data_IF_734537932621
#
_entry.id   IF_734537932621
#
_cell.length_a   1.000
_cell.length_b   1.000
_cell.length_c   1.000
_cell.angle_alpha   90.00
_cell.angle_beta   90.00
_cell.angle_gamma   90.00
#
_symmetry.space_group_name_H-M   'P 1'
#
loop_
_entity.id
_entity.type
_entity.pdbx_description
1 polymer ?
#
# COMPACT_ATOMS: atom_id res chain seq x y z
N UNK A 1 9.74 -32.10 7.67
CA UNK A 1 8.32 -31.29 8.25
C UNK A 1 8.72 -29.87 8.78
N UNK A 2 8.82 -28.75 7.80
CA UNK A 2 9.12 -27.46 8.08
C UNK A 2 7.63 -27.03 9.00
N UNK A 3 7.81 -26.84 10.11
CA UNK A 3 6.56 -26.27 11.19
C UNK A 3 6.11 -24.95 10.21
N UNK A 4 4.52 -24.80 9.72
CA UNK A 4 4.12 -23.68 9.27
C UNK A 4 4.30 -22.59 9.89
N UNK A 5 5.13 -21.78 9.91
CA UNK A 5 5.24 -20.59 10.71
C UNK A 5 4.06 -19.65 10.80
N UNK A 6 3.49 -19.29 12.77
CA UNK A 6 2.18 -19.32 12.43
C UNK A 6 1.64 -17.62 11.87
N UNK A 7 0.81 -17.62 11.18
CA UNK A 7 0.36 -16.53 11.09
C UNK A 7 0.10 -15.36 11.80
N UNK A 8 0.35 -13.72 11.99
CA UNK A 8 0.38 -13.16 12.80
C UNK A 8 -1.05 -12.91 12.70
N UNK A 9 -1.15 -12.27 14.72
CA UNK A 9 -2.60 -12.09 15.05
C UNK A 9 -2.70 -10.72 15.47
N UNK A 10 -3.93 -10.28 15.41
CA UNK A 10 -3.82 -8.77 16.33
C UNK A 10 -5.31 -9.30 17.06
N UNK A 11 -5.68 -8.86 18.89
CA UNK A 11 -6.51 -8.51 19.11
C UNK A 11 -7.74 -7.79 18.79
N UNK A 12 -8.86 -8.05 18.21
CA UNK A 12 -9.90 -7.11 17.88
C UNK A 12 -10.17 -7.93 16.71
N UNK A 13 -9.32 -8.47 16.01
CA UNK A 13 -9.11 -8.18 14.19
C UNK A 13 -9.84 -9.96 13.83
N UNK A 14 -10.86 -9.54 12.95
CA UNK A 14 -11.00 -11.10 12.47
C UNK A 14 -10.13 -11.28 11.01
N UNK A 15 -9.53 -12.85 10.63
CA UNK A 15 -9.07 -12.66 9.29
C UNK A 15 -9.82 -13.31 8.43
N UNK A 16 -9.33 -13.14 6.93
CA UNK A 16 -10.85 -13.65 5.97
C UNK A 16 -9.74 -13.59 5.18
N UNK A 17 -10.64 -14.30 3.77
CA UNK A 17 -10.50 -14.61 2.33
C UNK A 17 -11.16 -14.10 1.61
N UNK A 18 -11.17 -13.57 0.38
CA UNK A 18 -11.73 -13.11 -0.90
C UNK A 18 -11.61 -13.79 -2.15
N UNK A 19 -12.15 -14.81 -2.86
CA UNK A 19 -12.11 -15.03 -4.03
C UNK A 19 -12.42 -14.07 -5.22
N UNK A 20 -11.83 -13.34 -5.70
CA UNK A 20 -11.54 -12.42 -6.76
C UNK A 20 -10.73 -12.21 -7.92
N UNK A 21 -10.95 -11.77 -8.80
CA UNK A 21 -10.42 -11.71 -10.28
C UNK A 21 -9.39 -13.09 -10.50
N UNK A 22 -9.50 -14.34 -9.89
CA UNK A 22 -9.14 -15.68 -10.28
C UNK A 22 -7.88 -15.85 -9.23
N UNK A 23 -8.07 -14.65 -8.32
CA UNK A 23 -7.07 -14.90 -7.17
C UNK A 23 -7.69 -15.06 -6.14
N UNK A 24 -7.02 -15.46 -4.46
CA UNK A 24 -7.03 -15.40 -3.55
C UNK A 24 -6.77 -14.42 -2.33
N UNK A 25 -7.57 -13.16 -2.19
CA UNK A 25 -7.11 -12.02 -1.38
C UNK A 25 -6.90 -12.68 0.15
N UNK A 26 -6.03 -12.55 0.77
CA UNK A 26 -6.32 -12.30 2.77
C UNK A 26 -6.46 -11.30 2.76
N UNK A 27 -7.59 -10.36 3.58
CA UNK A 27 -7.77 -9.43 4.17
C UNK A 27 -7.71 -9.72 5.75
N UNK A 28 -7.92 -8.66 6.64
CA UNK A 28 -7.77 -8.33 7.91
C UNK A 28 -9.42 -7.26 7.94
N UNK A 29 -10.34 -7.76 9.02
CA UNK A 29 -11.12 -6.52 9.15
C UNK A 29 -11.52 -6.34 10.97
N UNK A 30 -11.79 -4.78 11.50
CA UNK A 30 -11.58 -4.96 12.57
C UNK A 30 -12.91 -3.59 12.60
N UNK A 31 -13.12 -3.32 13.93
CA UNK A 31 -14.42 -1.86 14.03
C UNK A 31 -15.60 -2.76 13.43
N UNK A 32 -17.05 -2.04 14.06
CA UNK A 32 -18.23 -2.41 13.71
C UNK A 32 -19.64 -1.17 13.25
N UNK A 33 -19.12 -0.36 13.32
CA UNK A 33 -19.52 1.29 12.76
C UNK A 33 -18.64 1.94 12.56
N UNK A 34 -19.41 2.95 12.26
CA UNK A 34 -19.00 4.66 11.09
C UNK A 34 -18.59 3.93 9.62
N UNK A 35 -18.22 4.86 9.15
CA UNK A 35 -17.70 4.78 6.85
C UNK A 35 -16.57 3.12 7.28
N UNK A 36 -16.69 2.85 6.06
CA UNK A 36 -15.92 1.63 5.61
C UNK A 36 -14.38 2.27 5.25
N UNK A 37 -12.99 2.05 6.08
CA UNK A 37 -11.62 2.01 5.30
C UNK A 37 -11.12 1.03 4.98
N UNK A 38 -10.36 1.28 3.79
CA UNK A 38 -10.02 -0.27 2.66
C UNK A 38 -8.29 0.74 2.84
N UNK A 39 -7.25 -0.23 3.50
CA UNK A 39 -5.86 -0.48 3.87
C UNK A 39 -4.98 -0.92 2.84
N UNK A 40 -4.44 -0.63 2.00
CA UNK A 40 -3.46 -1.00 1.09
C UNK A 40 -2.09 -0.60 1.27
N UNK A 41 -1.39 -1.66 1.67
CA UNK A 41 0.26 -1.89 2.10
C UNK A 41 0.80 -1.48 0.68
N UNK A 42 2.25 -1.07 0.91
CA UNK A 42 3.07 -0.59 -0.02
C UNK A 42 4.30 -2.08 0.19
N UNK A 43 5.73 -1.42 -0.21
CA UNK A 43 6.79 -2.54 -0.09
C UNK A 43 8.03 -2.21 1.12
N UNK A 44 8.41 -3.09 1.54
CA UNK A 44 8.32 -4.63 1.70
C UNK A 44 6.90 -5.14 2.34
N UNK A 45 5.91 -4.41 2.77
CA UNK A 45 4.87 -4.33 3.57
C UNK A 45 3.81 -5.66 3.39
N UNK A 46 2.56 -5.61 4.29
CA UNK A 46 2.00 -6.49 4.34
C UNK A 46 0.66 -5.98 4.95
N UNK A 47 -0.94 -6.43 5.01
CA UNK A 47 -1.44 -6.19 5.95
C UNK A 47 -0.81 -5.65 7.65
N UNK A 48 -0.21 -6.62 7.73
CA UNK A 48 0.70 -6.53 8.93
C UNK A 48 1.13 -4.46 9.90
N UNK A 49 2.00 -3.86 9.09
CA UNK A 49 2.17 -2.33 8.49
C UNK A 49 0.81 -1.72 9.50
N UNK A 50 -0.39 -2.04 9.54
CA UNK A 50 -1.45 -1.15 9.72
C UNK A 50 -2.01 -1.85 11.21
N UNK A 51 -1.23 -2.58 11.85
CA UNK A 51 -1.69 -3.06 13.17
C UNK A 51 -1.29 -2.37 13.84
N UNK A 52 -0.39 -1.21 14.59
CA UNK A 52 -1.00 -0.19 15.16
C UNK A 52 -2.09 0.88 14.93
N UNK A 53 -2.14 1.13 13.72
CA UNK A 53 -3.05 1.76 13.06
C UNK A 53 -4.25 1.54 13.40
N UNK A 54 -5.04 0.30 12.91
CA UNK A 54 -6.00 -0.53 12.79
C UNK A 54 -7.19 -0.45 14.21
N UNK A 55 -6.48 -0.57 15.43
CA UNK A 55 -7.40 -0.39 16.40
C UNK A 55 -7.55 1.31 16.65
N UNK A 56 -6.81 2.36 16.42
CA UNK A 56 -6.90 3.20 16.53
C UNK A 56 -8.24 4.15 15.62
N UNK A 57 -8.36 3.62 14.22
CA UNK A 57 -9.44 3.80 13.73
C UNK A 57 -10.58 2.64 13.61
N UNK A 58 -10.04 1.79 13.88
CA UNK A 58 -11.53 0.52 14.26
C UNK A 58 -12.82 1.07 15.67
N UNK A 59 -11.96 2.24 16.11
CA UNK A 59 -12.91 2.72 17.72
C UNK A 59 -13.98 3.29 16.86
N UNK A 60 -14.21 4.15 15.45
CA UNK A 60 -14.92 4.91 14.68
C UNK A 60 -15.66 4.50 13.61
N UNK A 61 -14.79 3.48 12.65
CA UNK A 61 -14.79 3.37 11.55
C UNK A 61 -14.91 1.25 11.40
N UNK A 62 -15.03 0.68 10.09
CA UNK A 62 -15.23 -0.66 9.86
C UNK A 62 -14.15 -0.37 9.22
N UNK A 63 -12.79 -1.37 9.59
CA UNK A 63 -11.51 -0.78 9.23
C UNK A 63 -10.80 -2.11 7.99
N UNK A 64 -10.65 -2.66 7.06
CA UNK A 64 -10.16 -3.21 6.12
C UNK A 64 -9.10 -3.35 6.07
N UNK A 65 -8.00 -4.22 5.83
CA UNK A 65 -6.42 -4.01 6.02
C UNK A 65 -6.21 -5.49 4.79
N UNK A 66 -6.49 -5.11 3.17
CA UNK A 66 -5.54 -6.35 2.50
C UNK A 66 -4.21 -6.81 2.46
N UNK A 67 -4.01 -7.74 1.96
CA UNK A 67 -2.57 -8.18 1.17
C UNK A 67 -3.19 -8.08 -0.09
N UNK A 68 -2.42 -7.43 -0.48
CA UNK A 68 -2.62 -7.50 -2.09
C UNK A 68 -1.96 -9.19 -3.00
N UNK A 69 -2.18 -9.50 -4.32
CA UNK A 69 -2.08 -10.15 -4.50
C UNK A 69 -0.57 -10.10 -4.94
N UNK A 70 0.15 -11.45 -4.35
CA UNK A 70 1.56 -12.06 -4.17
C UNK A 70 2.03 -11.26 -3.26
N UNK A 71 1.34 -10.67 -2.29
CA UNK A 71 2.33 -10.37 -1.01
C UNK A 71 1.39 -11.10 -0.05
N UNK A 72 1.82 -10.28 1.27
CA UNK A 72 1.28 -11.11 2.89
C UNK A 72 0.77 -12.61 2.49
N UNK A 73 -0.20 -13.12 3.00
CA UNK A 73 -0.89 -14.78 2.63
C UNK A 73 -1.85 -14.83 1.86
N UNK A 74 -1.83 -13.38 0.96
CA UNK A 74 -2.57 -13.90 -0.19
C UNK A 74 -2.10 -14.42 -1.68
N UNK A 75 -2.54 -14.92 -2.31
CA UNK A 75 -1.90 -15.91 -3.40
C UNK A 75 -1.24 -15.53 -4.41
N UNK A 76 -0.15 -15.66 -4.58
CA UNK A 76 1.50 -15.88 -5.66
C UNK A 76 1.43 -16.60 -6.70
N UNK A 77 0.39 -17.26 -6.94
CA UNK A 77 0.39 -18.31 -8.33
C UNK A 77 0.46 -17.79 -9.47
N UNK A 78 0.52 -18.50 -10.73
CA UNK A 78 1.02 -18.33 -11.96
C UNK A 78 -0.04 -16.83 -12.10
N UNK A 79 0.13 -15.60 -13.31
CA UNK A 79 -0.95 -14.87 -12.92
C UNK A 79 0.08 -13.06 -13.08
N UNK A 80 -1.09 -12.15 -13.59
CA UNK A 80 -0.65 -10.80 -13.82
C UNK A 80 -0.25 -9.90 -12.59
N UNK A 81 0.33 -9.45 -12.13
CA UNK A 81 0.82 -9.03 -10.78
C UNK A 81 0.67 -7.33 -10.89
N UNK A 82 0.46 -6.24 -12.00
CA UNK A 82 0.35 -5.00 -12.12
C UNK A 82 -0.61 -4.66 -11.48
N UNK A 83 -0.53 -3.42 -11.90
CA UNK A 83 -1.15 -2.33 -11.14
C UNK A 83 -2.61 -2.09 -11.50
N UNK A 84 -2.93 -2.11 -12.73
CA UNK A 84 -4.25 -2.23 -13.17
C UNK A 84 -4.86 -3.82 -12.84
N UNK A 85 -4.78 -5.02 -12.71
CA UNK A 85 -4.97 -6.07 -12.21
C UNK A 85 -5.18 -6.28 -11.02
N UNK A 86 -4.38 -5.53 -9.61
CA UNK A 86 -4.28 -5.44 -8.39
C UNK A 86 -5.38 -4.42 -8.44
N UNK A 87 -6.02 -2.98 -9.13
CA UNK A 87 -6.60 -2.47 -9.01
C UNK A 87 -8.19 -3.45 -9.36
N UNK A 88 -8.27 -4.13 -10.22
CA UNK A 88 -9.61 -4.71 -9.73
C UNK A 88 -10.10 -5.54 -8.97
N UNK A 89 -9.17 -6.46 -8.82
CA UNK A 89 -9.29 -7.43 -7.66
C UNK A 89 -9.80 -6.62 -6.27
N UNK A 90 -9.10 -5.00 -5.91
CA UNK A 90 -9.31 -4.47 -4.68
C UNK A 90 -10.81 -3.85 -5.36
N UNK A 91 -11.62 -3.66 -6.47
CA UNK A 91 -13.29 -3.11 -6.65
C UNK A 91 -13.90 -4.13 -6.84
N UNK A 92 -13.25 -5.58 -7.03
CA UNK A 92 -14.40 -6.74 -6.88
C UNK A 92 -14.18 -7.10 -5.20
N UNK A 93 -13.03 -6.59 -4.47
CA UNK A 93 -13.11 -6.86 -2.79
C UNK A 93 -13.99 -6.20 -2.71
N UNK A 94 -13.89 -4.76 -2.57
CA UNK A 94 -15.10 -3.74 -2.18
C UNK A 94 -16.19 -4.29 -2.33
N UNK A 95 -16.95 -4.70 -3.78
CA UNK A 95 -17.98 -5.50 -4.27
C UNK A 95 -18.05 -6.42 -3.31
N UNK A 96 -17.97 -7.38 -3.08
CA UNK A 96 -17.52 -8.42 -2.36
C UNK A 96 -18.06 -8.19 -0.59
N UNK A 97 -17.62 -7.42 -0.24
CA UNK A 97 -17.53 -6.57 1.51
C UNK A 97 -18.88 -6.14 1.74
N UNK A 98 -19.80 -5.85 0.36
CA UNK A 98 -21.01 -5.15 0.64
C UNK A 98 -21.10 -4.09 1.45
N UNK A 99 -20.28 -3.58 1.61
CA UNK A 99 -19.94 -2.08 2.84
C UNK A 99 -20.40 -0.97 1.73
N UNK A 100 -20.44 -0.58 0.93
CA UNK A 100 -20.77 0.50 0.59
C UNK A 100 -19.36 1.06 0.22
N UNK A 101 -19.27 2.49 -0.75
CA UNK A 101 -17.79 2.98 -0.67
C UNK A 101 -17.33 3.25 0.66
N UNK A 102 -15.71 3.11 -0.17
CA UNK A 102 -15.03 3.28 0.69
C UNK A 102 -13.75 4.27 1.30
N UNK A 103 -13.13 4.82 2.19
CA UNK A 103 -12.22 5.66 2.43
C UNK A 103 -11.01 4.54 2.12
N UNK A 104 -10.67 5.03 1.05
CA UNK A 104 -9.44 4.08 0.26
C UNK A 104 -7.83 4.70 0.57
N UNK A 105 -7.04 4.15 1.60
CA UNK A 105 -5.64 4.46 1.86
C UNK A 105 -4.72 3.70 1.31
N UNK A 106 -3.81 4.26 0.38
CA UNK A 106 -2.54 3.69 -0.31
C UNK A 106 -1.38 4.32 0.33
N UNK A 107 -0.27 3.35 0.14
CA UNK A 107 0.87 3.84 0.29
C UNK A 107 2.02 3.16 -0.38
N UNK A 108 2.93 3.98 -0.74
CA UNK A 108 3.99 3.70 -1.72
C UNK A 108 3.68 2.93 -2.94
N UNK A 109 4.39 1.70 -3.46
CA UNK A 109 4.36 1.01 -4.30
C UNK A 109 2.89 0.72 -4.61
N UNK A 110 1.70 0.20 -3.56
CA UNK A 110 0.66 0.52 -4.17
C UNK A 110 -0.34 1.64 -4.97
N UNK A 111 0.32 3.18 -4.81
CA UNK A 111 0.22 4.13 -5.78
C UNK A 111 -0.34 4.02 -6.87
N UNK A 112 -0.10 3.69 -7.79
CA UNK A 112 -0.59 3.27 -8.98
C UNK A 112 -1.88 2.32 -8.79
N UNK A 113 -1.61 0.86 -8.34
CA UNK A 113 -2.99 0.30 -7.76
C UNK A 113 -4.21 0.97 -6.99
N UNK A 114 -4.13 2.02 -6.17
CA UNK A 114 -5.77 2.63 -5.60
C UNK A 114 -5.88 3.87 -6.66
N UNK A 115 -4.66 4.87 -7.29
CA UNK A 115 -5.22 5.24 -8.30
C UNK A 115 -6.00 5.01 -9.16
N UNK A 116 -5.86 3.95 -10.10
CA UNK A 116 -6.22 3.03 -10.97
C UNK A 116 -7.74 3.08 -10.42
N UNK A 117 -7.65 2.11 -9.13
CA UNK A 117 -9.15 2.28 -8.76
C UNK A 117 -10.38 3.23 -8.52
N UNK A 118 -9.58 4.30 -8.06
CA UNK A 118 -10.48 5.43 -7.59
C UNK A 118 -10.83 6.05 -9.42
N UNK A 119 -9.53 6.03 -9.95
CA UNK A 119 -10.10 6.55 -11.59
C UNK A 119 -10.86 5.96 -12.40
N UNK A 120 -10.88 4.88 -12.32
CA UNK A 120 -11.77 3.79 -12.58
C UNK A 120 -12.84 3.30 -12.47
N UNK A 121 -13.11 3.18 -11.33
CA UNK A 121 -14.15 2.87 -9.63
C UNK A 121 -14.70 3.54 -8.96
N UNK A 122 -14.62 5.01 -9.35
CA UNK A 122 -14.60 6.38 -8.41
C UNK A 122 -16.07 6.37 -7.75
N UNK A 123 -16.87 4.88 -8.27
CA UNK A 123 -18.28 5.08 -6.69
C UNK A 123 -17.80 4.38 -5.87
N UNK A 124 -16.89 3.43 -6.01
CA UNK A 124 -16.14 2.38 -4.62
C UNK A 124 -15.58 3.29 -3.68
N UNK A 125 -14.97 4.88 -4.12
CA UNK A 125 -14.37 6.03 -3.28
C UNK A 125 -14.74 6.69 -2.63
N UNK A 126 -15.07 6.90 -1.37
CA UNK A 126 -15.35 8.51 -0.93
C UNK A 126 -14.27 9.79 -0.73
N UNK A 127 -13.33 9.07 -0.61
CA UNK A 127 -12.09 9.69 -0.46
C UNK A 127 -10.98 8.89 -0.29
N UNK A 128 -9.73 9.74 -1.03
CA UNK A 128 -8.83 8.89 -1.51
C UNK A 128 -7.41 9.44 -0.65
N UNK A 129 -6.50 8.50 -0.05
CA UNK A 129 -5.35 9.25 1.09
C UNK A 129 -4.55 8.51 0.46
N UNK A 130 -3.27 9.03 -0.35
CA UNK A 130 -1.94 8.86 -0.85
C UNK A 130 -1.04 9.02 0.48
N UNK A 131 -0.42 7.88 0.72
CA UNK A 131 1.15 8.10 1.88
C UNK A 131 1.47 7.40 0.82
N UNK A 132 3.16 8.90 1.41
CA UNK A 132 4.43 8.51 0.83
C UNK A 132 4.89 7.73 -0.57
N UNK A 133 3.62 7.94 -1.73
CA UNK A 133 3.68 7.57 -2.87
C UNK A 133 3.73 8.61 -3.78
N UNK A 134 4.09 8.30 -5.26
CA UNK A 134 4.06 8.73 -6.43
C UNK A 134 3.34 7.86 -7.40
N UNK A 135 2.98 8.92 -8.69
CA UNK A 135 2.78 8.13 -9.97
C UNK A 135 3.38 7.63 -10.88
N UNK A 136 3.62 6.72 -11.51
CA UNK A 136 4.23 6.34 -12.75
C UNK A 136 3.70 7.38 -13.62
N UNK A 137 4.68 7.96 -14.68
CA UNK A 137 4.42 8.77 -15.83
C UNK A 137 4.08 10.41 -14.92
N UNK A 138 4.27 10.40 -13.63
CA UNK A 138 4.37 11.70 -12.90
C UNK A 138 5.50 12.02 -12.03
N UNK A 139 6.71 11.04 -12.31
CA UNK A 139 7.99 11.23 -11.58
C UNK A 139 8.51 10.24 -10.82
N UNK A 140 7.60 9.17 -10.48
CA UNK A 140 7.65 7.91 -9.66
C UNK A 140 9.35 7.39 -10.28
N UNK A 141 8.79 6.57 -11.79
CA UNK A 141 9.57 6.11 -12.45
C UNK A 141 11.25 6.78 -12.25
N UNK A 142 11.62 8.13 -12.18
CA UNK A 142 12.78 8.53 -11.79
C UNK A 142 13.50 8.78 -10.76
N UNK A 143 12.68 7.40 -9.41
CA UNK A 143 13.44 7.17 -8.54
C UNK A 143 14.46 5.86 -8.85
N UNK A 144 14.34 4.92 -10.03
CA UNK A 144 15.33 4.09 -10.61
C UNK A 144 16.83 4.11 -10.50
N UNK A 145 16.52 6.09 -11.09
CA UNK A 145 17.96 6.58 -11.89
C UNK A 145 18.58 6.63 -10.40
N UNK A 146 19.98 5.82 -9.87
CA UNK A 146 20.72 5.89 -9.49
C UNK A 146 21.68 6.78 -9.51
N UNK A 147 21.81 7.51 -10.52
CA UNK A 147 22.79 8.91 -11.12
C UNK A 147 22.41 9.81 -10.59
N UNK A 148 20.89 10.32 -10.56
CA UNK A 148 20.40 11.45 -10.00
C UNK A 148 19.73 11.29 -8.39
N UNK A 149 20.25 10.54 -7.47
CA UNK A 149 19.27 10.14 -6.76
C UNK A 149 18.63 9.44 -6.25
N UNK A 150 18.36 8.53 -7.30
CA UNK A 150 17.33 7.43 -7.17
C UNK A 150 18.13 5.92 -6.60
N UNK A 151 17.44 5.38 -6.41
CA UNK A 151 17.70 3.49 -5.78
C UNK A 151 17.80 2.48 -6.37
N UNK A 152 18.88 1.60 -6.15
CA UNK A 152 18.87 0.79 -7.27
C UNK A 152 17.80 -0.22 -6.61
N UNK A 153 17.29 -0.56 -5.55
CA UNK A 153 16.55 -1.80 -5.39
C UNK A 153 15.18 -1.76 -6.56
N UNK A 154 14.87 -0.27 -6.91
CA UNK A 154 13.76 -0.81 -7.65
C UNK A 154 13.69 -1.19 -9.32
N UNK A 155 15.51 -1.30 -9.72
CA UNK A 155 15.73 -1.69 -10.92
C UNK A 155 15.73 -3.02 -10.65
N UNK A 156 16.79 -3.59 -10.00
CA UNK A 156 16.28 -5.20 -9.34
C UNK A 156 15.13 -5.69 -9.01
N UNK A 157 14.56 -4.89 -8.25
CA UNK A 157 12.88 -5.48 -8.08
C UNK A 157 11.95 -5.64 -9.28
N UNK A 158 12.34 -4.79 -10.23
CA UNK A 158 11.42 -4.56 -11.29
C UNK A 158 12.52 -5.79 -12.23
N UNK A 159 13.54 -6.36 -11.70
CA UNK A 159 14.36 -7.01 -13.04
C UNK A 159 13.90 -8.74 -13.15
N UNK A 160 13.21 -9.41 -13.97
CA UNK A 160 12.70 -10.37 -14.18
C UNK A 160 13.67 -11.58 -13.93
N UNK A 161 13.71 -12.74 -12.49
CA UNK A 161 14.39 -13.53 -12.20
C UNK A 161 15.48 -12.93 -11.41
N UNK A 162 15.43 -11.96 -11.43
CA UNK A 162 16.86 -11.27 -10.95
C UNK A 162 16.14 -10.71 -8.82
N UNK A 163 15.47 -10.64 -8.38
CA UNK A 163 14.96 -10.51 -6.82
C UNK A 163 15.29 -11.89 -6.28
N UNK A 164 14.38 -13.06 -7.02
CA UNK A 164 14.54 -14.66 -6.47
C UNK A 164 16.13 -14.92 -5.97
N UNK A 165 16.63 -14.48 -6.93
CA UNK A 165 18.29 -15.42 -7.55
C UNK A 165 18.90 -14.78 -6.72
N UNK A 166 18.78 -12.90 -6.20
CA UNK A 166 19.71 -12.22 -5.51
C UNK A 166 19.15 -12.46 -3.80
N UNK A 167 17.87 -12.65 -3.09
CA UNK A 167 16.97 -12.30 -2.19
C UNK A 167 16.69 -13.68 -1.50
N UNK A 168 16.84 -14.98 -2.54
CA UNK A 168 16.00 -15.89 -1.98
C UNK A 168 16.93 -16.62 -0.72
N UNK A 169 16.64 -16.67 0.49
CA UNK A 169 17.21 -17.12 1.39
C UNK A 169 18.25 -15.99 2.74
N UNK A 170 17.71 -15.02 1.75
CA UNK A 170 18.33 -13.47 2.30
C UNK A 170 17.43 -12.63 2.84
N UNK A 171 15.97 -13.10 2.73
CA UNK A 171 15.06 -11.99 3.08
C UNK A 171 14.68 -11.27 4.50
N UNK A 172 16.18 -11.85 5.62
CA UNK A 172 15.79 -11.60 6.49
C UNK A 172 17.09 -9.98 6.79
N UNK A 173 18.06 -10.65 5.61
CA UNK A 173 19.25 -9.92 5.59
C UNK A 173 18.81 -8.19 4.97
N UNK A 174 17.86 -8.48 4.19
CA UNK A 174 17.26 -7.43 2.98
C UNK A 174 16.30 -6.74 4.23
N UNK A 175 15.33 -7.22 4.39
CA UNK A 175 14.47 -6.43 5.12
C UNK A 175 14.93 -6.00 6.24
N UNK A 176 15.64 -6.55 7.00
CA UNK A 176 15.64 -6.01 8.45
C UNK A 176 17.07 -5.22 8.61
N UNK A 177 18.54 -5.53 7.67
CA UNK A 177 19.43 -4.89 7.41
C UNK A 177 19.37 -3.53 6.43
N UNK A 178 18.64 -3.45 5.80
CA UNK A 178 18.74 -2.27 4.18
C UNK A 178 16.87 -1.95 4.60
N UNK A 179 16.24 -2.49 3.80
CA UNK A 179 14.73 -1.97 3.01
C UNK A 179 14.33 -1.34 4.52
N UNK A 180 13.82 -1.64 5.51
CA UNK A 180 13.39 -0.88 6.51
C UNK A 180 14.01 -0.10 7.71
N UNK A 181 15.69 -0.50 7.86
CA UNK A 181 16.65 0.43 8.69
C UNK A 181 16.88 1.63 7.11
N UNK A 182 16.97 1.96 6.34
CA UNK A 182 17.42 3.00 5.66
C UNK A 182 16.47 3.88 5.45
N UNK A 183 15.00 3.38 4.95
CA UNK A 183 13.73 4.68 5.11
C UNK A 183 13.42 4.47 6.33
N UNK A 184 13.41 4.21 7.07
CA UNK A 184 12.87 4.30 8.75
C UNK A 184 13.78 5.64 9.31
N UNK A 185 13.29 6.76 10.01
CA UNK A 185 13.45 8.04 10.95
C UNK A 185 13.72 7.62 11.83
N UNK A 186 12.37 6.56 12.84
CA UNK A 186 12.18 6.24 13.62
C UNK A 186 12.89 5.31 14.25
N UNK A 187 13.93 4.93 15.00
CA UNK A 187 14.52 4.25 15.54
C UNK A 187 13.84 3.02 16.57
N UNK A 188 13.63 1.92 16.81
CA UNK A 188 12.94 0.66 17.21
C UNK A 188 11.27 1.11 16.75
N UNK A 189 10.78 1.91 16.13
CA UNK A 189 9.36 2.05 15.53
C UNK A 189 9.20 0.43 15.23
N UNK A 190 9.89 -0.43 13.98
CA UNK A 190 9.88 -1.45 13.84
C UNK A 190 10.57 -2.45 14.27
N UNK A 191 10.10 -3.53 14.83
CA UNK A 191 10.84 -4.38 15.72
C UNK A 191 11.02 -5.67 15.09
N UNK A 192 12.05 -6.51 15.60
CA UNK A 192 12.22 -7.90 15.38
C UNK A 192 11.40 -8.87 14.85
N UNK A 193 9.83 -8.22 15.26
CA UNK A 193 8.77 -9.13 15.19
C UNK A 193 8.02 -9.21 14.52
N UNK A 194 8.29 -7.71 13.80
CA UNK A 194 7.63 -7.21 12.62
C UNK A 194 8.52 -7.44 11.54
N UNK A 195 9.74 -7.31 11.47
CA UNK A 195 10.39 -8.33 10.28
C UNK A 195 10.27 -9.83 10.49
N UNK A 196 10.03 -10.12 11.44
CA UNK A 196 9.58 -11.67 11.50
C UNK A 196 8.41 -12.15 10.45
N UNK A 197 7.20 -11.29 10.80
CA UNK A 197 6.43 -11.86 9.81
C UNK A 197 6.42 -11.35 8.74
N UNK A 198 7.15 -10.40 8.04
CA UNK A 198 7.51 -9.83 6.63
C UNK A 198 8.29 -11.18 6.02
N UNK A 199 9.61 -11.24 7.02
CA UNK A 199 9.92 -12.47 6.23
C UNK A 199 9.54 -13.72 6.42
N UNK A 200 8.92 -14.27 6.95
CA UNK A 200 7.42 -15.16 6.56
C UNK A 200 6.84 -15.13 5.23
N UNK A 201 6.15 -14.26 4.97
CA UNK A 201 5.31 -14.34 3.57
C UNK A 201 6.04 -14.18 2.49
N UNK A 202 7.81 -13.09 2.98
CA UNK A 202 8.75 -13.40 1.73
C UNK A 202 9.17 -14.54 1.25
N UNK A 203 9.75 -15.23 2.50
CA UNK A 203 9.74 -16.67 2.38
C UNK A 203 9.22 -17.63 1.89
N UNK A 204 7.90 -17.54 1.64
CA UNK A 204 7.29 -18.40 0.72
C UNK A 204 7.52 -18.75 -1.06
N UNK A 205 7.50 -20.01 -1.30
CA UNK A 205 7.83 -20.30 -2.74
C UNK A 205 7.20 -19.25 -3.72
N UNK A 206 7.78 -18.58 -4.82
CA UNK A 206 7.25 -17.01 -5.06
C UNK A 206 6.86 -15.95 -4.57
N UNK A 207 7.49 -15.97 -3.23
CA UNK A 207 6.71 -14.59 -2.38
C UNK A 207 7.12 -12.96 -2.31
N UNK A 208 8.16 -13.34 -4.03
CA UNK A 208 8.72 -12.28 -4.45
C UNK A 208 7.71 -11.09 -5.61
N UNK A 209 7.37 -12.47 -6.23
CA UNK A 209 6.11 -11.90 -7.42
C UNK A 209 5.30 -10.79 -6.96
N UNK A 210 4.57 -10.26 -6.31
CA UNK A 210 3.79 -9.47 -6.34
C UNK A 210 4.71 -8.09 -5.87
N UNK A 211 5.94 -8.25 -5.45
CA UNK A 211 7.06 -6.92 -5.55
C UNK A 211 7.28 -7.08 -7.04
N UNK A 212 8.19 -7.79 -7.55
CA UNK A 212 8.57 -8.02 -8.41
C UNK A 212 7.34 -6.96 -9.76
N UNK A 213 6.08 -7.64 -9.57
CA UNK A 213 5.15 -7.02 -10.52
C UNK A 213 4.81 -5.93 -10.81
N UNK A 214 4.55 -4.92 -9.21
CA UNK A 214 4.84 -3.62 -9.04
C UNK A 214 5.53 -2.89 -9.05
N UNK A 215 6.43 -3.27 -8.90
CA UNK A 215 7.56 -2.73 -9.44
C UNK A 215 7.95 -2.56 -11.33
N UNK A 216 7.87 -3.72 -12.20
CA UNK A 216 7.76 -3.78 -13.00
C UNK A 216 6.74 -2.59 -13.60
N UNK A 217 5.73 -2.50 -13.22
CA UNK A 217 4.23 -1.99 -13.08
C UNK A 217 4.55 -0.54 -13.24
N UNK A 218 5.29 0.30 -11.99
CA UNK A 218 6.32 1.06 -11.94
C UNK A 218 7.17 1.97 -13.40
N UNK A 219 7.47 0.88 -13.87
CA UNK A 219 8.89 1.46 -15.03
C UNK A 219 8.02 1.65 -15.96
N UNK A 220 6.75 0.60 -16.18
CA UNK A 220 6.09 -0.01 -17.89
C UNK A 220 4.86 1.23 -17.82
N UNK A 221 4.19 1.30 -16.72
CA UNK A 221 2.60 1.95 -16.59
C UNK A 221 2.60 3.35 -17.32
N UNK A 222 3.53 4.17 -17.11
CA UNK A 222 3.74 5.55 -17.01
C UNK A 222 2.92 6.49 -18.27
N UNK A 223 2.99 5.91 -19.14
CA UNK A 223 1.84 6.02 -20.21
C UNK A 223 0.03 6.43 -20.49
N UNK A 224 -0.08 4.62 -19.56
CA UNK A 224 -1.51 4.34 -18.96
C UNK A 224 -1.69 5.30 -18.48
N UNK A 225 -0.77 5.55 -17.27
CA UNK A 225 -1.43 6.26 -15.73
C UNK A 225 -1.84 8.07 -16.16
N UNK A 226 -0.73 8.33 -17.34
CA UNK A 226 -0.59 9.81 -17.67
C UNK A 226 -2.15 9.86 -19.00
N UNK A 227 -2.46 8.83 -19.43
CA UNK A 227 -3.55 8.62 -20.60
C UNK A 227 -5.05 8.74 -19.38
N UNK A 228 -5.08 8.30 -18.45
CA UNK A 228 -6.19 7.82 -17.81
C UNK A 228 -6.28 9.12 -17.18
N UNK A 229 -5.26 9.97 -16.28
CA UNK A 229 -5.94 11.19 -15.60
C UNK A 229 -5.90 12.48 -16.99
N UNK A 230 -5.39 12.09 -18.29
CA UNK A 230 -5.41 13.04 -19.34
C UNK A 230 -7.40 13.21 -19.64
N UNK A 231 -7.75 11.94 -19.04
CA UNK A 231 -9.43 11.23 -19.62
C UNK A 231 -10.06 12.21 -18.53
N UNK A 232 -9.74 11.96 -17.14
CA UNK A 232 -10.01 12.43 -16.15
C UNK A 232 -9.65 11.91 -14.80
N UNK A 233 -9.15 13.24 -14.21
CA UNK A 233 -9.09 13.64 -13.16
C UNK A 233 -9.86 13.32 -11.98
N UNK A 234 -9.09 12.59 -10.78
CA UNK A 234 -9.78 12.31 -9.51
C UNK A 234 -10.79 13.48 -9.27
N UNK A 235 -12.21 13.43 -9.21
CA UNK A 235 -13.27 14.37 -8.65
C UNK A 235 -13.76 13.80 -7.58
N UNK A 236 -12.73 13.26 -6.18
CA UNK A 236 -12.77 13.28 -5.30
C UNK A 236 -12.32 13.91 -4.12
N UNK A 237 -12.25 13.91 -2.81
CA UNK A 237 -11.80 14.17 -1.97
C UNK A 237 -10.14 13.70 -1.53
N UNK A 238 -9.17 14.34 -2.20
CA UNK A 238 -7.81 13.91 -1.85
C UNK A 238 -7.07 13.98 -0.33
N UNK A 239 -6.63 13.60 0.07
CA UNK A 239 -5.51 13.60 1.06
C UNK A 239 -4.13 12.94 0.81
N UNK A 240 -3.17 13.61 0.59
CA UNK A 240 -1.56 13.59 0.48
C UNK A 240 -0.97 13.45 1.93
N UNK A 241 -0.24 12.63 2.25
CA UNK A 241 0.65 12.31 3.42
C UNK A 241 1.61 12.08 3.08
N UNK A 242 2.75 13.26 3.55
CA UNK A 242 4.36 13.29 3.15
C UNK A 242 5.09 12.93 4.73
N UNK A 243 6.19 12.12 4.62
CA UNK A 243 6.66 12.30 5.39
C UNK A 243 8.31 12.25 5.04
N UNK A 244 9.12 11.10 5.09
CA UNK A 244 10.43 10.28 4.50
C UNK A 244 10.67 10.97 2.81
N UNK A 245 9.63 10.78 2.32
CA UNK A 245 9.44 10.99 1.03
C UNK A 245 9.22 13.00 0.76
N UNK A 246 9.21 13.76 1.73
CA UNK A 246 8.66 15.13 1.45
C UNK A 246 7.66 15.20 0.88
N UNK A 247 7.86 16.58 -0.38
CA UNK A 247 6.37 16.74 -0.89
C UNK A 247 5.98 16.22 -2.15
N UNK A 248 6.90 15.10 -2.33
CA UNK A 248 6.44 14.49 -3.58
C UNK A 248 5.02 13.84 -3.68
N UNK A 249 4.39 13.48 -2.42
CA UNK A 249 2.97 12.74 -2.25
C UNK A 249 1.86 13.77 -2.80
N UNK A 250 2.36 15.27 -2.25
CA UNK A 250 1.45 16.18 -2.73
C UNK A 250 1.59 16.95 -4.26
N UNK A 251 2.82 16.92 -4.58
CA UNK A 251 3.30 17.10 -5.94
C UNK A 251 2.49 16.28 -6.45
N UNK A 252 2.47 15.19 -6.61
CA UNK A 252 2.08 13.86 -7.56
C UNK A 252 0.35 14.02 -7.69
N UNK A 253 -0.30 14.01 -6.07
CA UNK A 253 -1.25 14.52 -6.09
C UNK A 253 -2.05 15.27 -6.63
N UNK A 254 -1.63 16.87 -6.52
CA UNK A 254 -1.94 17.94 -6.96
C UNK A 254 -2.19 17.75 -8.62
N UNK A 255 -1.27 16.96 -9.40
CA UNK A 255 -1.18 17.27 -10.64
C UNK A 255 -2.60 16.32 -11.35
N UNK A 256 -3.08 15.03 -10.20
CA UNK A 256 -3.96 14.25 -11.16
C UNK A 256 -5.48 14.44 -10.61
N UNK A 257 -5.73 15.43 -9.72
CA UNK A 257 -6.95 15.70 -8.76
C UNK A 257 -7.33 17.28 -9.67
N UNK A 258 -8.76 16.73 -9.49
CA UNK A 258 -9.62 18.04 -10.10
C UNK A 258 -9.63 19.26 -9.17
N UNK A 259 -9.48 18.69 -7.71
CA UNK A 259 -9.58 19.94 -6.46
C UNK A 259 -8.47 19.87 -5.94
N UNK A 260 -8.84 20.98 -4.93
CA UNK A 260 -7.44 21.28 -4.14
C UNK A 260 -7.18 19.75 -3.36
N UNK A 261 -5.78 19.65 -3.58
CA UNK A 261 -5.50 18.35 -2.59
C UNK A 261 -5.14 18.76 -1.19
N UNK A 262 -5.70 18.05 0.15
CA UNK A 262 -5.21 18.24 1.19
C UNK A 262 -4.28 17.87 1.61
N UNK A 263 -3.17 18.29 2.52
CA UNK A 263 -1.49 17.51 2.66
C UNK A 263 -1.61 18.03 4.12
N UNK A 264 -0.51 16.90 4.38
CA UNK A 264 -0.16 16.66 5.74
C UNK A 264 1.18 16.58 6.14
N UNK A 265 2.27 16.95 6.57
CA UNK A 265 3.36 16.39 6.59
C UNK A 265 3.82 15.78 8.18
N UNK A 266 4.11 14.80 8.35
CA UNK A 266 4.52 13.44 9.08
C UNK A 266 6.00 14.22 9.54
N UNK A 267 6.31 14.96 10.81
CA UNK A 267 7.62 15.48 10.90
C UNK A 267 8.32 14.57 11.72
N UNK A 268 9.73 14.17 11.84
CA UNK A 268 10.91 13.06 12.39
C UNK A 268 10.23 11.97 11.84
N UNK A 269 8.98 11.46 10.72
CA UNK A 269 8.64 10.55 10.49
C UNK A 269 9.38 10.08 9.25
N UNK A 270 9.64 8.58 9.08
CA UNK A 270 10.56 7.96 7.75
C UNK A 270 9.25 7.27 6.50
N UNK A 271 9.38 6.83 5.72
CA UNK A 271 8.51 6.18 4.76
C UNK A 271 7.34 5.45 5.37
N UNK A 272 7.66 4.65 6.43
CA UNK A 272 6.83 3.66 7.13
C UNK A 272 5.72 4.85 8.54
N UNK A 273 5.48 5.38 7.52
CA UNK A 273 4.44 5.92 8.52
C UNK A 273 3.32 5.53 9.50
N UNK A 274 2.69 4.50 9.11
CA UNK A 274 2.17 3.51 9.96
C UNK A 274 2.67 2.84 10.77
N UNK A 275 3.60 2.40 10.68
CA UNK A 275 4.62 1.91 11.99
C UNK A 275 5.18 2.74 12.57
N UNK A 276 5.94 3.86 12.33
CA UNK A 276 6.93 4.69 13.13
C UNK A 276 5.74 5.86 13.57
N UNK A 277 4.51 6.24 13.09
CA UNK A 277 4.38 7.39 13.90
C UNK A 277 2.23 7.14 13.51
N UNK A 278 2.19 5.71 14.41
CA UNK A 278 0.70 5.55 14.02
C UNK A 278 -0.38 6.27 14.57
N UNK A 279 -0.35 6.93 15.99
CA UNK A 279 -1.08 7.87 16.31
C UNK A 279 -1.26 9.10 15.69
N UNK A 280 -0.37 9.99 14.93
CA UNK A 280 -0.18 10.75 13.91
C UNK A 280 -1.03 10.61 12.88
N UNK A 281 -0.81 9.13 11.93
CA UNK A 281 -1.28 9.22 11.17
C UNK A 281 -2.82 8.63 11.39
N UNK A 282 -3.53 8.34 12.38
CA UNK A 282 -4.55 7.92 12.79
C UNK A 282 -5.20 9.57 12.80
N UNK A 283 -4.57 10.48 13.66
CA UNK A 283 -5.16 11.85 13.42
C UNK A 283 -5.51 12.41 12.69
N UNK A 284 -4.62 12.27 11.52
CA UNK A 284 -4.95 13.05 10.24
C UNK A 284 -5.33 12.02 9.45
N UNK A 285 -6.02 11.14 9.39
CA UNK A 285 -6.63 9.84 8.76
C UNK A 285 -8.04 10.61 9.19
N UNK A 286 -8.36 10.61 10.53
CA UNK A 286 -9.48 10.63 11.35
C UNK A 286 -10.29 12.43 11.14
N UNK A 287 -9.53 13.23 10.56
CA UNK A 287 -9.84 14.45 10.62
C UNK A 287 -10.07 14.35 9.07
N UNK A 288 -9.42 14.01 8.35
CA UNK A 288 -9.67 14.14 6.85
C UNK A 288 -11.39 13.03 6.84
N UNK A 289 -11.27 12.11 7.66
CA UNK A 289 -12.85 11.01 6.98
C UNK A 289 -13.99 12.07 7.71
N UNK A 290 -13.72 12.59 8.94
CA UNK A 290 -14.59 13.45 9.79
C UNK A 290 -15.58 14.64 8.77
N UNK A 291 -14.44 15.04 7.69
CA UNK A 291 -14.70 15.98 7.37
C UNK A 291 -15.35 16.21 5.26
N UNK A 292 -15.21 14.66 5.36
CA UNK A 292 -15.73 13.82 3.93
C UNK A 292 -16.97 13.28 4.67
N UNK A 293 -17.01 12.63 5.41
CA UNK A 293 -18.18 12.03 6.62
C UNK A 293 -19.67 13.22 6.35
N UNK A 294 -19.52 14.39 6.54
CA UNK A 294 -19.95 15.64 7.05
C UNK A 294 -20.91 16.02 5.75
N UNK A 295 -20.31 15.83 4.33
CA UNK A 295 -20.93 16.52 3.25
C UNK A 295 -21.68 15.40 2.30
#
# INVERSE_FOLDING_TARGET
MTATAKQASLAGVTHHYAEVNGTKLRYVSAGTKGTPVLLVHGFPETWWTFRKLIPLLAASHRVYAVDLRGFGDSDNGPGAYDSKTSAEDLHLLIEQLKVGPVHLTGQDISGATVFRLAATHPDDVLSFTAIEMGLPGFGLEMLADVTHGGTWHIGVLAAPGIPEMLLAGRERQFLGQFAFPVMSATPGAITDTDIDEFVRTYSRPDGWRGAIGLYQSMLEEGDEIATLVAGHKLNIPVLAIGAGGGELTFATMSQVSSDPVRSVTLEGVGHYAALEAPDQLADALLDFFSTVDAT
#
